data_IF_689459366600
#
_entry.id   IF_689459366600
#
_cell.length_a   1.000
_cell.length_b   1.000
_cell.length_c   1.000
_cell.angle_alpha   90.00
_cell.angle_beta   90.00
_cell.angle_gamma   90.00
#
_symmetry.space_group_name_H-M   'P 1'
#
loop_
_entity.id
_entity.type
_entity.pdbx_description
1 polymer ?
#
# COMPACT_ATOMS: atom_id res chain seq x y z
N UNK A 1 22.41 -2.26 11.29
CA UNK A 1 22.94 -1.20 10.01
C UNK A 1 22.51 0.45 10.11
N UNK A 2 23.18 1.00 9.79
CA UNK A 2 22.70 2.42 10.48
C UNK A 2 21.49 3.10 9.19
N UNK A 3 20.57 3.78 9.94
CA UNK A 3 19.06 3.73 9.22
C UNK A 3 19.66 5.56 8.58
N UNK A 4 20.74 5.33 7.05
CA UNK A 4 21.14 6.55 6.52
C UNK A 4 19.15 6.89 5.50
N UNK A 5 19.14 8.07 5.61
CA UNK A 5 18.63 8.37 4.03
C UNK A 5 18.84 8.36 3.02
N UNK A 6 18.14 7.75 2.24
CA UNK A 6 18.57 7.26 0.80
C UNK A 6 17.44 8.00 -0.18
N UNK A 7 16.41 8.65 0.38
CA UNK A 7 15.53 9.63 -0.70
C UNK A 7 15.12 10.83 -0.13
N UNK A 8 15.15 11.80 -0.42
CA UNK A 8 14.37 13.18 0.14
C UNK A 8 13.23 13.30 -0.68
N UNK A 9 12.26 13.79 -0.20
CA UNK A 9 10.96 14.06 -1.71
C UNK A 9 10.88 15.63 -0.39
N UNK A 10 10.74 16.34 -0.95
CA UNK A 10 10.33 17.71 -0.84
C UNK A 10 9.21 18.18 -1.54
N UNK A 11 8.23 18.86 -0.87
CA UNK A 11 6.88 19.31 -1.58
C UNK A 11 6.20 20.40 -0.67
N UNK A 12 6.34 21.74 -0.83
CA UNK A 12 5.51 22.83 -0.44
C UNK A 12 3.85 22.80 0.39
N UNK A 13 3.68 22.65 1.41
CA UNK A 13 2.28 22.37 1.72
C UNK A 13 1.20 23.50 1.35
N UNK A 14 0.15 23.16 0.53
CA UNK A 14 -0.46 24.34 -0.08
C UNK A 14 -1.40 25.45 0.88
N UNK A 15 -1.55 24.39 2.16
CA UNK A 15 -2.11 25.59 2.87
C UNK A 15 -1.20 26.17 3.79
N UNK A 16 -0.13 25.68 4.31
CA UNK A 16 1.08 26.83 4.79
C UNK A 16 2.00 27.62 4.08
N UNK A 17 2.10 26.80 3.02
CA UNK A 17 3.01 27.37 2.40
C UNK A 17 4.36 27.38 2.79
N UNK A 18 4.76 26.21 3.60
CA UNK A 18 5.57 25.20 4.12
C UNK A 18 6.30 24.59 3.48
N UNK A 19 7.99 24.36 3.05
CA UNK A 19 8.49 23.17 2.63
C UNK A 19 8.53 22.03 3.71
N UNK A 20 8.41 21.07 3.44
CA UNK A 20 7.98 19.62 3.95
C UNK A 20 8.86 18.68 3.38
N UNK A 21 9.89 18.76 4.19
CA UNK A 21 11.25 17.50 3.74
C UNK A 21 10.93 16.59 4.14
N UNK A 22 10.21 15.33 3.67
CA UNK A 22 10.22 13.76 4.12
C UNK A 22 11.42 12.89 3.42
N UNK A 23 12.34 12.32 4.74
CA UNK A 23 13.35 11.88 4.48
C UNK A 23 13.26 10.34 4.57
N UNK A 24 13.36 9.51 3.82
CA UNK A 24 12.97 8.05 3.45
C UNK A 24 14.32 7.32 3.83
N UNK A 25 13.94 6.47 4.31
CA UNK A 25 14.92 5.40 4.96
C UNK A 25 14.78 3.67 3.83
N UNK A 26 15.85 3.34 4.00
CA UNK A 26 15.63 1.60 3.48
C UNK A 26 14.79 1.13 3.92
N UNK A 27 14.16 1.02 5.38
CA UNK A 27 13.32 0.56 5.51
C UNK A 27 11.82 1.01 5.11
N UNK A 28 11.88 2.20 5.29
CA UNK A 28 10.64 3.11 4.62
C UNK A 28 10.18 2.97 3.78
N UNK A 29 11.07 2.44 2.02
CA UNK A 29 10.95 2.10 0.75
C UNK A 29 10.71 0.82 0.78
N UNK A 30 10.98 -0.01 1.71
CA UNK A 30 10.76 -1.33 2.11
C UNK A 30 9.63 -1.31 2.26
N UNK A 31 8.97 -0.92 3.26
CA UNK A 31 7.46 -0.87 3.77
C UNK A 31 6.78 -0.17 2.45
N UNK A 32 7.03 0.67 2.10
CA UNK A 32 5.82 1.24 0.89
C UNK A 32 6.02 0.51 -0.50
N UNK A 33 7.48 -0.72 -0.63
CA UNK A 33 7.16 -1.45 -1.80
C UNK A 33 6.22 -2.93 -1.43
N UNK A 34 6.33 -2.92 -0.27
CA UNK A 34 5.65 -4.31 0.56
C UNK A 34 4.20 -4.39 0.54
N UNK A 35 3.81 -3.43 0.97
CA UNK A 35 2.11 -2.83 1.06
C UNK A 35 1.93 -2.52 -0.06
N UNK A 36 2.77 -1.76 -1.15
CA UNK A 36 1.53 -1.29 -2.44
C UNK A 36 1.66 -2.66 -3.34
N UNK A 37 2.56 -3.97 -3.39
CA UNK A 37 2.90 -5.16 -4.07
C UNK A 37 1.05 -5.67 -3.49
N UNK A 38 0.98 -5.75 -2.41
CA UNK A 38 -0.27 -6.41 -1.86
C UNK A 38 -1.46 -6.09 -2.05
N UNK A 39 -1.64 -4.51 -2.06
CA UNK A 39 -2.78 -3.70 -2.22
C UNK A 39 -2.96 -3.64 -3.59
N UNK A 40 -2.22 -3.37 -4.36
CA UNK A 40 -2.58 -3.92 -6.21
C UNK A 40 -2.84 -5.24 -6.54
N UNK A 41 -2.11 -6.28 -5.82
CA UNK A 41 -2.56 -7.63 -6.18
C UNK A 41 -3.62 -8.10 -5.42
N UNK A 42 -4.21 -7.15 -4.36
CA UNK A 42 -5.90 -7.41 -3.78
C UNK A 42 -6.89 -6.58 -4.84
N UNK A 43 -6.34 -5.47 -5.09
CA UNK A 43 -7.26 -4.57 -5.83
C UNK A 43 -7.56 -5.20 -7.28
N UNK A 44 -6.89 -5.73 -8.08
CA UNK A 44 -6.42 -6.98 -9.10
C UNK A 44 -7.47 -8.03 -9.10
N UNK A 45 -7.25 -8.62 -7.71
CA UNK A 45 -8.29 -9.53 -7.32
C UNK A 45 -9.77 -9.87 -7.19
N UNK A 46 -10.11 -8.29 -6.72
CA UNK A 46 -11.20 -7.73 -6.51
C UNK A 46 -11.86 -7.79 -7.35
N UNK A 47 -11.11 -6.98 -8.73
CA UNK A 47 -11.74 -6.59 -9.98
C UNK A 47 -11.87 -7.63 -11.32
N UNK A 48 -10.76 -8.80 -10.73
CA UNK A 48 -10.67 -10.00 -11.99
C UNK A 48 -11.83 -10.85 -11.46
N UNK A 49 -12.83 -11.47 -12.05
CA UNK A 49 -13.91 -12.69 -11.58
C UNK A 49 -13.30 -13.64 -11.62
N UNK A 50 -12.63 -13.55 -9.93
CA UNK A 50 -12.75 -14.74 -8.93
C UNK A 50 -13.13 -15.18 -8.73
N UNK A 51 -13.37 -16.44 -8.91
CA UNK A 51 -14.78 -17.43 -8.45
C UNK A 51 -15.85 -17.37 -9.25
N UNK A 52 -15.57 -17.11 -10.25
CA UNK A 52 -17.21 -16.87 -11.47
C UNK A 52 -18.10 -15.71 -10.30
N UNK A 53 -17.94 -14.93 -9.41
CA UNK A 53 -18.89 -14.08 -8.86
C UNK A 53 -18.39 -12.87 -9.02
N UNK A 54 -19.41 -11.91 -10.12
CA UNK A 54 -19.02 -10.97 -10.68
C UNK A 54 -19.01 -10.38 -9.17
N UNK A 55 -18.27 -9.56 -8.74
CA UNK A 55 -17.95 -9.00 -7.73
C UNK A 55 -18.27 -7.21 -8.42
N UNK A 56 -19.22 -6.64 -8.28
CA UNK A 56 -19.20 -5.10 -8.59
C UNK A 56 -19.62 -4.22 -7.55
N UNK A 57 -18.90 -4.72 -6.27
CA UNK A 57 -18.92 -4.42 -4.89
C UNK A 57 -18.74 -3.13 -5.24
N UNK A 58 -17.72 -2.57 -6.08
CA UNK A 58 -17.22 -1.07 -6.40
C UNK A 58 -18.17 -0.62 -7.22
N UNK A 59 -18.43 -0.72 -7.95
CA UNK A 59 -19.05 -0.16 -9.27
C UNK A 59 -20.47 0.04 -8.74
N UNK A 60 -20.97 -1.35 -8.02
CA UNK A 60 -22.94 -1.13 -7.43
C UNK A 60 -22.94 -0.60 -6.73
N UNK A 61 -21.98 -0.35 -5.71
CA UNK A 61 -21.70 0.24 -4.07
C UNK A 61 -21.44 1.81 -4.56
N UNK A 62 -20.11 2.10 -5.17
CA UNK A 62 -20.09 3.81 -4.95
C UNK A 62 -20.26 4.23 -6.23
N UNK A 63 -21.25 4.03 -7.16
CA UNK A 63 -21.42 4.41 -7.88
C UNK A 63 -20.50 5.55 -9.27
N UNK A 64 -19.03 4.91 -8.75
CA UNK A 64 -18.01 5.65 -9.73
C UNK A 64 -18.18 5.37 -11.21
N UNK A 65 -18.08 6.07 -11.84
CA UNK A 65 -17.59 6.06 -12.64
C UNK A 65 -16.12 4.84 -13.04
N UNK A 66 -15.79 4.50 -14.25
CA UNK A 66 -14.84 3.82 -14.46
C UNK A 66 -13.43 4.67 -14.64
N UNK A 67 -13.45 5.70 -15.08
CA UNK A 67 -12.36 6.75 -15.11
C UNK A 67 -12.04 7.01 -13.22
N UNK A 68 -13.39 7.20 -12.96
CA UNK A 68 -12.74 7.81 -11.43
C UNK A 68 -12.58 6.88 -10.65
N UNK A 69 -12.75 5.63 -10.43
CA UNK A 69 -12.50 4.70 -9.99
C UNK A 69 -10.36 4.15 -10.79
N UNK A 70 -10.20 4.32 -11.78
CA UNK A 70 -9.11 4.56 -12.39
C UNK A 70 -7.92 5.54 -12.02
N UNK A 71 -8.45 6.81 -11.73
CA UNK A 71 -7.69 7.86 -11.13
C UNK A 71 -7.42 7.96 -9.91
N UNK A 72 -8.67 7.24 -8.63
CA UNK A 72 -8.28 7.25 -7.60
C UNK A 72 -7.23 6.26 -7.11
N UNK A 73 -7.13 4.93 -8.18
CA UNK A 73 -5.93 4.23 -8.34
C UNK A 73 -4.68 4.37 -7.94
N UNK A 74 -5.10 5.39 -9.50
CA UNK A 74 -3.29 6.27 -10.09
C UNK A 74 -2.91 7.06 -8.79
N UNK A 75 -4.13 7.93 -8.09
CA UNK A 75 -3.52 8.81 -7.13
C UNK A 75 -3.10 7.96 -5.80
N UNK A 76 -4.27 6.64 -5.38
CA UNK A 76 -3.66 6.20 -4.47
C UNK A 76 -2.42 5.31 -4.42
N UNK A 77 -1.94 4.90 -5.57
CA UNK A 77 -0.70 4.19 -5.54
C UNK A 77 0.22 5.38 -5.98
N UNK A 78 0.13 6.26 -6.51
CA UNK A 78 1.28 7.69 -6.13
C UNK A 78 1.10 7.88 -4.61
N UNK A 79 0.49 7.99 -3.95
CA UNK A 79 0.45 8.54 -2.30
C UNK A 79 1.07 7.41 -1.45
N UNK A 80 0.78 6.15 -2.10
CA UNK A 80 1.48 5.31 -1.15
C UNK A 80 2.97 4.80 -2.00
N UNK A 81 3.13 5.13 -3.07
CA UNK A 81 4.23 5.55 -3.34
C UNK A 81 5.31 6.91 -2.52
N UNK A 82 4.62 7.48 -2.40
CA UNK A 82 4.24 8.89 -1.61
C UNK A 82 4.88 8.82 0.05
N UNK A 83 4.85 8.05 0.41
CA UNK A 83 5.18 7.37 1.62
C UNK A 83 4.05 7.53 2.59
N UNK A 84 2.58 6.98 2.24
CA UNK A 84 1.85 6.72 3.03
C UNK A 84 1.55 5.02 3.72
N UNK A 85 2.28 4.04 2.67
CA UNK A 85 2.60 3.22 2.78
C UNK A 85 3.54 2.85 4.35
N UNK A 86 4.60 3.79 4.69
CA UNK A 86 5.21 3.94 5.98
C UNK A 86 4.10 4.40 7.24
N UNK A 87 3.23 4.90 6.28
CA UNK A 87 2.54 5.14 7.77
C UNK A 87 1.65 4.25 7.95
N UNK A 88 0.84 3.31 7.31
CA UNK A 88 0.52 2.21 7.71
C UNK A 88 1.05 1.13 8.39
N UNK A 89 2.86 1.11 7.89
CA UNK A 89 4.37 0.02 8.51
C UNK A 89 3.95 0.51 10.04
N UNK A 90 4.35 1.99 10.27
CA UNK A 90 4.95 1.92 11.52
C UNK A 90 3.21 2.12 12.26
N UNK A 91 2.65 2.69 12.06
CA UNK A 91 0.72 2.72 12.42
C UNK A 91 0.74 1.37 13.32
N UNK A 92 0.95 0.42 12.19
CA UNK A 92 0.99 -1.07 12.77
C UNK A 92 2.05 -1.70 14.21
N UNK A 93 2.89 -1.25 13.55
CA UNK A 93 3.96 -1.43 14.66
C UNK A 93 3.90 -0.94 15.61
N UNK A 94 4.03 0.68 15.76
CA UNK A 94 3.27 1.38 17.03
C UNK A 94 2.03 0.26 17.77
N UNK A 95 0.96 0.49 16.87
CA UNK A 95 -0.10 -0.53 17.51
C UNK A 95 -0.26 -1.93 18.44
N UNK A 96 0.55 -2.65 17.69
CA UNK A 96 1.21 -3.79 18.38
C UNK A 96 2.12 -3.25 19.68
N UNK A 97 3.41 -2.41 19.59
CA UNK A 97 3.50 -1.90 20.96
C UNK A 97 2.53 -1.51 21.77
N UNK A 98 1.76 -1.05 21.00
CA UNK A 98 0.71 -0.22 22.09
C UNK A 98 -0.41 -1.22 23.10
N UNK A 99 -0.96 -2.36 22.15
CA UNK A 99 -1.64 -3.60 22.55
C UNK A 99 -0.58 -4.69 22.84
N UNK A 100 0.69 -4.51 23.40
CA UNK A 100 1.53 -5.69 23.63
C UNK A 100 1.02 -6.94 22.73
N UNK A 101 1.34 -7.24 21.47
CA UNK A 101 0.85 -7.58 20.17
C UNK A 101 2.58 -7.99 19.78
N UNK A 102 3.22 -9.21 20.35
CA UNK A 102 4.54 -9.34 20.28
C UNK A 102 4.05 -10.76 18.81
N UNK A 103 5.11 -10.25 17.93
CA UNK A 103 5.02 -11.99 16.85
C UNK A 103 5.93 -12.99 16.84
N UNK A 104 6.26 -13.16 18.46
CA UNK A 104 6.89 -14.51 18.85
C UNK A 104 6.30 -15.01 19.79
N UNK A 105 5.69 -14.16 20.58
CA UNK A 105 4.61 -14.58 22.21
C UNK A 105 3.36 -14.88 21.96
N UNK A 106 2.80 -13.68 21.23
CA UNK A 106 1.67 -13.81 20.86
C UNK A 106 0.78 -14.67 20.16
N UNK A 107 -0.31 -15.55 20.92
CA UNK A 107 -1.00 -16.21 20.06
C UNK A 107 -1.16 -15.59 18.47
N UNK A 108 -1.31 -16.83 17.43
CA UNK A 108 -1.52 -16.46 16.30
C UNK A 108 -2.59 -15.59 15.85
N UNK A 109 -3.56 -16.20 16.82
CA UNK A 109 -4.88 -15.35 16.47
C UNK A 109 -5.17 -14.34 17.04
N UNK A 110 -4.41 -14.02 17.97
CA UNK A 110 -4.70 -12.70 18.82
C UNK A 110 -3.81 -11.64 17.67
N UNK A 111 -2.62 -11.84 17.13
CA UNK A 111 -1.91 -11.53 15.82
C UNK A 111 -2.73 -11.05 15.16
N UNK A 112 -3.35 -12.00 14.26
CA UNK A 112 -4.44 -12.22 12.85
C UNK A 112 -5.71 -11.19 13.61
N UNK A 113 -5.78 -11.42 14.55
CA UNK A 113 -7.35 -10.29 14.92
C UNK A 113 -6.82 -9.03 14.89
N UNK A 114 -5.65 -8.28 15.50
CA UNK A 114 -5.33 -7.12 15.66
C UNK A 114 -4.64 -6.85 14.21
N UNK A 115 -4.05 -7.57 13.39
CA UNK A 115 -3.86 -7.26 12.00
C UNK A 115 -4.69 -7.23 11.12
N UNK A 116 -6.02 -7.70 11.14
CA UNK A 116 -7.04 -7.57 10.42
C UNK A 116 -7.67 -6.04 10.74
N UNK A 117 -7.89 -6.07 12.01
CA UNK A 117 -8.59 -5.05 12.73
C UNK A 117 -7.81 -3.23 12.40
N UNK A 118 -6.83 -3.55 12.53
CA UNK A 118 -5.53 -2.58 12.18
C UNK A 118 -5.96 -2.15 10.69
N UNK A 119 -5.72 -3.40 10.36
CA UNK A 119 -6.06 -2.96 8.65
C UNK A 119 -7.58 -2.68 7.84
N UNK A 120 -8.91 -2.98 8.40
CA UNK A 120 -9.83 -2.53 8.42
C UNK A 120 -9.90 -1.40 8.96
N UNK A 121 -9.55 -0.87 9.73
CA UNK A 121 -9.69 0.47 10.71
C UNK A 121 -8.84 1.50 9.41
N UNK A 122 -8.00 1.34 9.38
CA UNK A 122 -6.68 1.73 8.50
C UNK A 122 -7.29 1.88 7.20
N UNK A 123 -7.96 0.96 6.47
CA UNK A 123 -8.29 1.35 5.46
C UNK A 123 -9.66 1.79 5.20
N UNK A 124 -10.68 1.86 6.09
CA UNK A 124 -11.86 2.75 5.62
C UNK A 124 -11.02 4.12 6.51
N UNK A 125 -10.29 4.52 7.15
CA UNK A 125 -10.00 5.92 7.19
C UNK A 125 -9.05 7.05 6.09
N UNK A 126 -8.36 5.52 5.50
CA UNK A 126 -7.51 6.16 4.67
C UNK A 126 -8.72 6.33 3.38
N UNK A 127 -9.67 5.57 2.61
CA UNK A 127 -10.47 5.26 1.80
C UNK A 127 -11.50 6.57 2.20
N UNK A 128 -11.44 7.18 3.52
CA UNK A 128 -12.43 8.27 3.36
C UNK A 128 -11.72 9.12 3.05
N UNK A 129 -10.40 9.68 3.45
CA UNK A 129 -9.64 10.76 3.09
C UNK A 129 -9.15 10.82 1.67
N UNK A 130 -9.17 9.82 0.79
CA UNK A 130 -9.42 9.34 -0.44
C UNK A 130 -10.23 10.03 -1.08
N UNK A 131 -11.12 9.34 -1.10
CA UNK A 131 -12.54 10.37 -1.89
C UNK A 131 -12.76 11.04 -1.74
N UNK A 132 -12.73 11.87 0.04
CA UNK A 132 -12.77 13.22 -0.30
C UNK A 132 -11.80 14.21 -0.84
N UNK A 133 -10.49 13.79 -1.52
CA UNK A 133 -10.16 14.72 -2.13
C UNK A 133 -10.07 14.21 -3.56
N UNK A 134 -10.81 13.04 -3.71
CA UNK A 134 -10.76 12.46 -5.31
C UNK A 134 -12.10 12.66 -6.12
N UNK A 135 -13.09 12.81 -5.13
CA UNK A 135 -14.50 12.75 -5.35
C UNK A 135 -15.39 14.03 -4.86
N UNK A 136 -16.60 14.04 -5.89
CA UNK A 136 -17.67 15.54 -5.49
C UNK A 136 -18.64 14.89 -4.61
N UNK A 137 -18.46 13.16 -3.45
CA UNK A 137 -19.48 12.58 -2.83
C UNK A 137 -19.66 13.10 -1.70
N UNK A 138 -21.00 13.07 -1.48
CA UNK A 138 -21.34 13.28 -0.44
C UNK A 138 -20.64 12.48 1.28
N UNK A 139 -20.21 13.38 1.61
CA UNK A 139 -19.28 13.02 3.09
C UNK A 139 -19.86 11.87 3.72
N UNK A 140 -21.08 12.28 4.43
CA UNK A 140 -21.74 11.85 5.20
C UNK A 140 -22.44 10.49 4.99
N UNK A 141 -23.05 11.22 3.79
CA UNK A 141 -24.01 9.50 2.87
C UNK A 141 -23.42 8.67 2.05
N UNK A 142 -22.20 9.04 1.22
CA UNK A 142 -21.33 8.54 0.18
C UNK A 142 -20.12 7.93 1.11
N UNK A 143 -19.14 9.13 1.42
CA UNK A 143 -18.26 8.83 1.96
C UNK A 143 -18.27 7.60 2.98
N UNK A 144 -18.82 7.76 3.63
CA UNK A 144 -18.26 7.33 5.30
C UNK A 144 -18.72 6.02 5.32
N UNK A 145 -20.04 5.53 4.59
CA UNK A 145 -20.61 4.12 4.20
C UNK A 145 -19.75 3.42 3.13
N UNK A 146 -19.08 3.93 1.97
CA UNK A 146 -18.33 3.41 1.21
C UNK A 146 -17.15 2.89 1.47
N UNK A 147 -16.47 4.11 2.30
CA UNK A 147 -15.09 3.72 3.48
C UNK A 147 -15.30 2.39 4.32
N UNK A 148 -16.57 2.64 5.56
CA UNK A 148 -17.00 1.61 5.90
C UNK A 148 -16.52 0.34 5.46
N UNK A 149 -16.99 0.24 3.95
CA UNK A 149 -17.67 -1.16 3.33
C UNK A 149 -16.16 -1.49 2.77
N UNK A 150 -15.78 -1.02 2.67
CA UNK A 150 -13.79 -1.04 2.47
C UNK A 150 -13.44 -1.52 3.38
N UNK A 151 -13.25 -1.26 4.67
CA UNK A 151 -12.37 -1.37 5.95
C UNK A 151 -13.01 -2.79 6.56
N UNK A 152 -14.08 -3.32 6.20
CA UNK A 152 -15.00 -4.84 6.20
C UNK A 152 -14.40 -5.43 5.31
N UNK A 153 -14.52 -5.56 3.99
CA UNK A 153 -13.68 -5.98 2.76
C UNK A 153 -12.14 -6.30 2.98
N UNK A 154 -11.45 -5.31 4.02
CA UNK A 154 -10.31 -5.25 4.41
C UNK A 154 -9.84 -5.99 5.43
N UNK A 155 -10.44 -6.79 6.33
CA UNK A 155 -10.65 -7.30 7.50
C UNK A 155 -9.79 -8.57 7.43
N UNK A 156 -10.04 -9.20 6.03
CA UNK A 156 -9.94 -10.48 5.98
C UNK A 156 -7.92 -10.39 5.60
N UNK A 157 -7.94 -9.60 4.67
CA UNK A 157 -6.59 -9.03 4.19
C UNK A 157 -5.33 -8.53 5.27
N UNK A 158 -5.64 -8.08 6.22
CA UNK A 158 -4.90 -7.88 7.32
C UNK A 158 -3.66 -8.61 7.46
N UNK A 159 -4.20 -10.19 7.67
CA UNK A 159 -3.22 -11.26 8.04
C UNK A 159 -2.25 -10.98 6.83
N UNK A 160 -2.77 -11.35 5.95
CA UNK A 160 -1.91 -11.43 4.71
C UNK A 160 -0.88 -9.94 4.22
N UNK A 161 -1.45 -8.78 4.21
CA UNK A 161 -0.62 -7.56 3.92
C UNK A 161 0.29 -7.75 5.41
N UNK A 162 0.05 -8.11 6.61
CA UNK A 162 0.84 -8.03 7.65
C UNK A 162 2.13 -9.25 7.10
N UNK A 163 1.61 -10.40 6.91
CA UNK A 163 3.06 -11.37 6.77
C UNK A 163 3.45 -11.09 5.74
N UNK A 164 3.15 -10.33 4.55
CA UNK A 164 3.90 -9.72 3.34
C UNK A 164 4.78 -8.75 4.05
N UNK A 165 4.50 -7.59 4.36
CA UNK A 165 5.56 -6.68 5.08
C UNK A 165 6.44 -7.02 6.15
N UNK A 166 6.21 -8.16 6.60
CA UNK A 166 7.28 -8.53 8.05
C UNK A 166 7.89 -9.52 7.22
N UNK A 167 7.71 -9.84 6.69
CA UNK A 167 8.22 -11.34 5.44
C UNK A 167 9.37 -10.23 4.52
N UNK A 168 8.81 -8.51 3.65
CA UNK A 168 9.80 -8.21 3.14
C UNK A 168 10.74 -7.50 4.05
N UNK A 169 9.96 -7.31 5.45
CA UNK A 169 11.75 -6.73 6.61
C UNK A 169 12.49 -7.63 6.37
N UNK A 170 12.19 -8.88 6.66
CA UNK A 170 13.12 -10.62 7.62
C UNK A 170 14.02 -10.48 6.20
N UNK A 171 13.19 -10.14 4.61
CA UNK A 171 14.26 -10.29 3.65
C UNK A 171 14.83 -9.50 3.16
N UNK A 172 15.15 -8.24 3.22
CA UNK A 172 15.75 -7.13 3.87
C UNK A 172 17.09 -6.86 4.81
N UNK A 173 16.35 -7.78 5.72
CA UNK A 173 17.47 -7.92 7.54
C UNK A 173 17.03 -6.82 7.97
N UNK A 174 16.05 -6.07 7.85
CA UNK A 174 15.65 -4.77 8.79
C UNK A 174 14.97 -5.39 10.18
N UNK A 175 14.04 -6.67 10.15
CA UNK A 175 13.23 -6.73 11.12
C UNK A 175 13.19 -8.77 10.91
N UNK A 176 13.38 -9.22 11.91
CA UNK A 176 13.47 -10.88 11.65
C UNK A 176 11.69 -10.94 11.86
N UNK A 177 11.13 -11.99 11.22
CA UNK A 177 9.66 -12.64 10.88
C UNK A 177 9.86 -13.80 11.70
N UNK A 178 9.42 -14.34 12.82
CA UNK A 178 9.38 -15.27 13.56
C UNK A 178 8.08 -16.43 12.12
N UNK A 179 7.38 -15.53 11.98
CA UNK A 179 5.92 -16.38 11.29
C UNK A 179 6.46 -17.09 9.57
N UNK A 180 7.64 -17.05 9.63
CA UNK A 180 8.28 -17.18 8.02
C UNK A 180 7.79 -18.47 7.81
N UNK A 181 7.86 -19.29 6.59
CA UNK A 181 7.70 -20.69 6.53
C UNK A 181 8.97 -20.96 6.71
N UNK A 182 9.66 -22.44 7.38
CA UNK A 182 10.73 -22.62 7.90
C UNK A 182 11.93 -22.66 7.14
N UNK A 183 11.75 -23.59 5.85
CA UNK A 183 12.65 -23.52 4.77
C UNK A 183 13.06 -22.60 4.07
N UNK A 184 12.09 -20.94 4.07
CA UNK A 184 12.53 -19.90 3.73
C UNK A 184 13.21 -19.09 4.99
N UNK A 185 12.91 -19.60 5.95
CA UNK A 185 13.65 -18.53 7.12
C UNK A 185 14.87 -18.98 7.55
N UNK A 186 15.27 -20.18 7.07
CA UNK A 186 16.40 -20.54 6.92
C UNK A 186 17.49 -20.08 5.22
N UNK A 187 17.14 -19.61 5.17
CA UNK A 187 18.12 -18.76 3.66
C UNK A 187 19.00 -17.97 4.28
N UNK A 188 20.07 -17.82 4.11
CA UNK A 188 21.40 -16.70 3.56
C UNK A 188 20.66 -15.77 3.90
N UNK A 189 21.37 -14.06 4.02
CA UNK A 189 20.83 -12.63 3.45
C UNK A 189 20.77 -12.67 1.99
N UNK A 190 22.07 -12.94 1.16
CA UNK A 190 21.86 -13.09 -0.43
C UNK A 190 20.80 -14.28 -0.57
N UNK A 191 20.45 -15.02 -0.30
CA UNK A 191 19.26 -15.83 -1.14
C UNK A 191 17.68 -15.04 -0.51
N UNK A 192 17.48 -14.41 0.47
CA UNK A 192 16.44 -13.49 0.70
C UNK A 192 16.40 -12.31 -0.12
N UNK A 193 17.72 -11.32 0.09
CA UNK A 193 17.53 -10.38 -0.98
C UNK A 193 17.23 -11.41 -2.12
N UNK A 194 17.58 -11.94 -2.93
CA UNK A 194 17.21 -12.20 -4.28
C UNK A 194 15.67 -12.75 -4.29
N UNK A 195 15.28 -13.36 -3.61
CA UNK A 195 13.90 -13.17 -3.35
C UNK A 195 13.27 -11.80 -3.45
N UNK A 196 13.60 -11.02 -2.59
CA UNK A 196 12.75 -9.53 -2.54
C UNK A 196 12.91 -9.04 -3.67
N UNK A 197 14.28 -9.35 -4.01
CA UNK A 197 14.45 -8.75 -5.63
C UNK A 197 13.58 -9.60 -6.89
N UNK A 198 13.19 -10.56 -6.64
CA UNK A 198 12.47 -11.12 -7.88
C UNK A 198 11.16 -10.94 -7.51
N UNK A 199 10.37 -11.25 -6.27
CA UNK A 199 8.91 -10.25 -5.92
C UNK A 199 9.00 -8.88 -6.11
N UNK A 200 10.17 -8.15 -6.11
CA UNK A 200 9.91 -6.46 -6.57
C UNK A 200 9.69 -6.47 -7.93
N UNK A 201 10.37 -7.37 -8.85
CA UNK A 201 10.57 -7.40 -10.25
C UNK A 201 8.78 -7.57 -10.94
N UNK A 202 8.86 -8.68 -10.11
CA UNK A 202 7.54 -9.21 -10.49
C UNK A 202 6.41 -8.33 -10.10
N UNK A 203 6.10 -7.98 -9.28
CA UNK A 203 5.27 -6.44 -8.88
C UNK A 203 5.94 -5.47 -9.97
N UNK A 204 6.29 -5.16 -9.83
CA UNK A 204 6.70 -3.85 -11.36
C UNK A 204 6.56 -4.33 -12.70
N UNK A 205 6.75 -5.41 -13.16
CA UNK A 205 6.39 -5.90 -14.39
C UNK A 205 4.68 -6.34 -14.63
N UNK A 206 4.41 -6.37 -13.39
CA UNK A 206 2.95 -6.57 -12.98
C UNK A 206 2.06 -5.13 -13.21
N UNK A 207 2.45 -4.25 -12.61
CA UNK A 207 2.11 -3.07 -12.54
C UNK A 207 2.57 -2.18 -13.54
N UNK A 208 3.51 -2.16 -15.01
CA UNK A 208 3.97 -2.08 -15.97
C UNK A 208 2.71 -2.63 -16.63
N UNK A 209 2.58 -3.87 -17.05
CA UNK A 209 1.58 -4.73 -17.99
C UNK A 209 0.46 -3.88 -17.98
N UNK A 210 -0.49 -3.76 -16.63
CA UNK A 210 -1.34 -3.16 -15.63
C UNK A 210 -1.58 -1.62 -16.60
N UNK A 211 -0.47 -1.09 -16.32
CA UNK A 211 -0.44 0.38 -17.35
C UNK A 211 -0.59 0.45 -18.71
N UNK A 212 0.05 -0.42 -19.27
CA UNK A 212 0.57 -0.32 -20.45
C UNK A 212 -0.85 -0.98 -21.15
N UNK A 213 -1.29 -1.64 -20.67
CA UNK A 213 -3.26 -1.58 -20.92
C UNK A 213 -3.89 -0.66 -21.03
N UNK A 214 -3.43 0.10 -19.98
CA UNK A 214 -4.08 1.35 -19.51
C UNK A 214 -3.91 3.17 -20.09
N UNK A 215 -3.09 3.04 -20.91
CA UNK A 215 -1.95 3.75 -21.68
C UNK A 215 -3.22 3.68 -23.48
N UNK A 216 -4.21 2.61 -23.33
CA UNK A 216 -4.91 2.63 -24.31
C UNK A 216 -6.26 3.35 -23.54
N UNK A 217 -6.32 4.27 -22.52
CA UNK A 217 -7.52 5.28 -22.47
C UNK A 217 -6.81 6.94 -22.30
N UNK A 218 -7.36 7.43 -22.60
CA UNK A 218 -6.68 8.78 -22.59
C UNK A 218 -7.17 9.38 -21.19
N UNK A 219 -5.83 9.56 -20.37
CA UNK A 219 -5.97 9.89 -18.85
C UNK A 219 -5.75 11.43 -19.00
N UNK A 220 -6.97 12.04 -18.77
CA UNK A 220 -7.48 13.62 -18.56
C UNK A 220 -6.63 14.21 -17.06
N UNK A 221 -5.24 13.57 -16.47
CA UNK A 221 -4.32 14.26 -15.31
C UNK A 221 -3.56 14.86 -15.14
N UNK A 222 -3.68 16.05 -14.88
CA UNK A 222 -2.75 17.19 -14.54
C UNK A 222 -1.62 16.51 -13.72
N UNK A 223 -1.48 14.86 -13.00
CA UNK A 223 -0.57 14.89 -12.15
C UNK A 223 0.86 14.10 -13.12
N UNK A 224 0.21 13.39 -14.34
CA UNK A 224 1.27 12.87 -15.49
C UNK A 224 2.13 13.88 -15.62
N UNK A 225 1.63 15.01 -16.58
CA UNK A 225 3.19 15.97 -16.09
C UNK A 225 3.85 15.76 -15.17
N UNK A 226 3.55 16.00 -13.69
CA UNK A 226 4.59 16.29 -12.60
C UNK A 226 5.09 14.62 -12.71
N UNK A 227 4.22 13.69 -12.52
CA UNK A 227 5.02 12.41 -12.51
C UNK A 227 5.99 12.36 -13.16
N UNK A 228 6.19 12.25 -14.16
CA UNK A 228 6.85 12.10 -15.73
C UNK A 228 7.75 12.93 -15.62
N UNK A 229 8.00 14.58 -14.75
CA UNK A 229 8.68 15.26 -14.80
C UNK A 229 9.87 14.96 -13.85
N UNK A 230 9.17 13.88 -12.78
CA UNK A 230 9.70 13.65 -11.48
C UNK A 230 10.58 12.33 -11.61
N UNK A 231 10.02 11.63 -12.93
CA UNK A 231 10.69 10.69 -13.61
C UNK A 231 12.05 10.90 -14.07
N UNK A 232 11.45 11.86 -15.09
CA UNK A 232 12.95 12.51 -15.77
C UNK A 232 13.98 12.70 -14.91
N UNK A 233 13.90 13.83 -13.75
CA UNK A 233 14.72 14.22 -12.70
C UNK A 233 15.05 12.98 -12.07
N UNK A 234 14.64 11.81 -11.60
CA UNK A 234 15.56 10.68 -11.73
C UNK A 234 16.33 9.87 -12.63
N UNK A 235 15.86 9.85 -13.66
CA UNK A 235 16.36 8.92 -14.42
C UNK A 235 18.22 10.01 -14.81
N UNK A 236 17.98 11.05 -15.06
CA UNK A 236 18.91 12.46 -16.19
C UNK A 236 19.83 12.71 -14.64
N UNK A 237 20.02 12.31 -13.36
CA UNK A 237 20.85 12.46 -12.11
C UNK A 237 21.07 10.84 -12.51
#
# INVERSE_FOLDING_TARGET
>A
MENKTIFEVNFTNPISKKDVNINFTREDVCDMTAQNFFANAVLSLLETKVFGLDFPLIEYTTQLTYQESLDSRVFGTTLALAGFSKVYAKGQDFSREKFNIDLKTSSEGLVTLHDSLYCGVYSTIFSAVLYSLTTDMNFVNEIVPSSALIGVVALPLGRVISYNMDSFRDFLGFKENPKLFKPIKRLNKTKKLGLAGLLLTGYLTSTYYTLDKLDNLEFNFPLEKQVTQLYEKIITK
#
